data_IF_540764896444
#
_entry.id   IF_540764896444
#
_cell.length_a   1.000
_cell.length_b   1.000
_cell.length_c   1.000
_cell.angle_alpha   90.00
_cell.angle_beta   90.00
_cell.angle_gamma   90.00
#
_symmetry.space_group_name_H-M   'P 1'
#
loop_
_entity.id
_entity.type
_entity.pdbx_description
1 polymer ?
#
# COMPACT_ATOMS: atom_id res chain seq x y z
N UNK A 1 36.13 -11.16 12.69
CA UNK A 1 35.75 -11.43 13.55
C UNK A 1 34.44 -12.10 14.41
N UNK A 2 34.28 -13.34 14.35
CA UNK A 2 33.50 -14.16 15.04
C UNK A 2 33.00 -14.10 16.64
N UNK A 3 32.59 -13.51 17.36
CA UNK A 3 32.21 -13.75 19.07
C UNK A 3 31.36 -14.51 19.09
N UNK A 4 31.71 -15.99 18.96
CA UNK A 4 30.94 -16.43 19.78
C UNK A 4 30.62 -16.41 20.98
N UNK A 5 29.61 -16.29 22.06
CA UNK A 5 29.12 -16.37 23.47
C UNK A 5 29.05 -17.48 24.23
N UNK A 6 30.49 -17.71 25.16
CA UNK A 6 30.91 -19.03 25.82
C UNK A 6 29.27 -19.17 26.72
N UNK A 7 28.67 -20.22 26.55
CA UNK A 7 27.77 -21.00 28.32
C UNK A 7 29.07 -21.58 29.13
N UNK A 8 28.71 -20.82 30.10
CA UNK A 8 29.65 -21.76 31.32
C UNK A 8 28.97 -23.18 31.78
N UNK A 9 29.54 -24.30 31.71
CA UNK A 9 29.36 -25.37 32.95
C UNK A 9 29.46 -25.67 34.13
N UNK A 10 28.39 -25.56 34.90
CA UNK A 10 28.55 -26.60 36.06
C UNK A 10 27.88 -27.56 36.45
N UNK A 11 28.76 -28.88 36.54
CA UNK A 11 28.46 -29.69 36.80
C UNK A 11 28.06 -30.17 38.33
N UNK A 12 26.63 -30.62 38.84
CA UNK A 12 26.32 -31.74 40.12
C UNK A 12 25.09 -32.29 40.43
N UNK A 13 24.58 -33.13 39.96
CA UNK A 13 23.66 -33.30 41.20
C UNK A 13 22.57 -34.42 40.20
N UNK A 14 23.14 -35.52 40.41
CA UNK A 14 22.21 -36.76 40.14
C UNK A 14 20.28 -36.79 40.46
N UNK A 15 19.14 -36.07 39.40
CA UNK A 15 17.99 -36.41 39.73
C UNK A 15 17.42 -36.54 38.66
N UNK A 16 16.58 -37.86 38.28
CA UNK A 16 15.62 -37.99 37.32
C UNK A 16 14.47 -37.26 37.32
N UNK A 17 14.89 -36.06 36.95
CA UNK A 17 13.16 -35.37 37.00
C UNK A 17 13.15 -35.36 35.77
N UNK A 18 11.91 -35.50 35.06
CA UNK A 18 11.39 -35.59 33.83
C UNK A 18 10.74 -34.04 33.44
N UNK A 19 11.81 -33.08 33.63
CA UNK A 19 11.28 -31.51 33.42
C UNK A 19 10.97 -31.33 32.09
N UNK A 20 9.82 -31.44 31.46
CA UNK A 20 9.73 -30.59 29.80
C UNK A 20 10.29 -29.73 29.91
N UNK A 21 11.18 -28.99 29.33
CA UNK A 21 12.11 -27.76 28.91
C UNK A 21 11.17 -27.31 27.50
N UNK A 22 9.98 -26.85 28.07
CA UNK A 22 9.59 -25.78 27.19
C UNK A 22 10.81 -24.76 26.84
N UNK A 23 10.75 -25.13 25.39
CA UNK A 23 11.72 -24.52 24.75
C UNK A 23 11.08 -23.15 24.22
N UNK A 24 11.23 -21.92 25.23
CA UNK A 24 10.60 -20.54 25.13
C UNK A 24 11.12 -19.97 23.70
N UNK A 25 10.73 -20.17 22.63
CA UNK A 25 11.09 -19.82 21.67
C UNK A 25 11.40 -18.04 21.82
N UNK A 26 12.46 -17.80 21.60
CA UNK A 26 12.39 -16.02 21.85
C UNK A 26 11.39 -15.58 21.12
N UNK A 27 10.97 -14.87 21.87
CA UNK A 27 9.78 -13.72 20.85
C UNK A 27 10.41 -13.29 20.11
N UNK A 28 10.01 -12.96 18.68
CA UNK A 28 11.15 -12.08 17.78
C UNK A 28 10.25 -10.60 18.05
N UNK A 29 11.39 -9.79 18.08
CA UNK A 29 10.91 -8.73 19.13
C UNK A 29 10.92 -7.75 17.78
N UNK A 30 9.95 -7.03 17.07
CA UNK A 30 9.93 -5.66 16.85
C UNK A 30 10.98 -4.90 16.87
N UNK A 31 12.29 -4.65 15.48
CA UNK A 31 13.18 -4.00 15.26
C UNK A 31 12.78 -3.02 15.00
N UNK A 32 13.70 -1.69 15.43
CA UNK A 32 14.02 -0.53 14.37
C UNK A 32 15.14 -0.35 13.97
N UNK A 33 15.25 -0.43 12.28
CA UNK A 33 15.91 -0.79 11.34
C UNK A 33 16.60 0.60 10.65
N UNK A 34 17.28 1.80 10.76
CA UNK A 34 18.05 2.91 10.96
C UNK A 34 18.40 2.63 8.88
N UNK A 35 17.57 3.75 8.62
CA UNK A 35 18.12 3.14 6.78
C UNK A 35 18.50 4.53 5.73
N UNK A 36 19.84 3.67 5.91
CA UNK A 36 20.59 5.13 4.79
C UNK A 36 19.97 5.57 3.80
N UNK A 37 20.33 6.85 3.26
CA UNK A 37 19.79 7.46 1.61
C UNK A 37 20.34 7.05 0.96
N UNK A 38 20.11 5.60 0.80
CA UNK A 38 19.81 4.98 -0.47
C UNK A 38 19.42 4.14 -1.25
N UNK A 39 19.15 3.63 -2.34
CA UNK A 39 18.50 2.16 -2.78
C UNK A 39 19.07 1.23 -1.97
N UNK A 40 20.49 0.81 -1.96
CA UNK A 40 20.84 -0.45 -1.65
C UNK A 40 20.47 -0.76 -0.17
N UNK A 41 20.49 0.42 0.34
CA UNK A 41 20.25 0.62 2.14
C UNK A 41 18.79 0.38 2.51
N UNK A 42 17.76 0.88 1.12
CA UNK A 42 16.35 0.40 2.02
C UNK A 42 16.22 -0.73 1.59
N UNK A 43 16.91 -1.61 0.21
CA UNK A 43 16.54 -2.31 -0.71
C UNK A 43 16.90 -3.96 0.82
N UNK A 44 18.06 -3.49 1.15
CA UNK A 44 18.70 -4.34 2.27
C UNK A 44 17.83 -4.42 3.95
N UNK A 45 17.32 -3.43 4.09
CA UNK A 45 15.75 -2.93 5.27
C UNK A 45 14.65 -3.55 4.88
N UNK A 46 14.32 -4.07 3.67
CA UNK A 46 13.48 -4.33 3.27
C UNK A 46 13.38 -6.20 3.42
N UNK A 47 14.64 -6.48 3.17
CA UNK A 47 15.01 -8.11 2.69
C UNK A 47 15.55 -8.39 3.99
N UNK A 48 15.97 -7.91 5.38
CA UNK A 48 16.17 -7.80 6.72
C UNK A 48 14.53 -8.09 7.26
N UNK A 49 13.87 -6.67 7.36
CA UNK A 49 12.68 -6.99 7.85
C UNK A 49 11.40 -8.42 7.63
N UNK A 50 12.14 -8.63 6.36
CA UNK A 50 11.02 -9.96 5.51
C UNK A 50 12.09 -11.14 6.46
N UNK A 51 13.31 -11.35 6.58
CA UNK A 51 13.62 -12.52 7.12
C UNK A 51 13.23 -13.03 8.32
N UNK A 52 12.43 -12.31 9.22
CA UNK A 52 11.83 -12.23 10.53
C UNK A 52 10.23 -12.16 10.46
N UNK A 53 9.61 -12.95 11.07
CA UNK A 53 8.25 -12.92 11.39
C UNK A 53 7.66 -11.64 12.33
N UNK A 54 8.41 -11.09 12.63
CA UNK A 54 8.41 -9.42 13.69
C UNK A 54 7.74 -8.68 12.95
N UNK A 55 7.24 -7.31 13.65
CA UNK A 55 6.59 -6.52 12.99
C UNK A 55 7.79 -5.40 13.14
N UNK A 56 8.78 -5.04 12.17
CA UNK A 56 9.69 -4.13 11.83
C UNK A 56 9.91 -2.71 11.89
N UNK A 57 10.41 -2.15 11.82
CA UNK A 57 9.87 -0.60 11.42
C UNK A 57 11.25 0.16 11.08
N UNK A 58 11.37 0.72 10.03
CA UNK A 58 12.43 0.99 9.11
C UNK A 58 12.81 2.23 9.25
N UNK A 59 13.27 3.15 9.68
CA UNK A 59 13.30 4.43 10.15
C UNK A 59 14.25 4.96 9.03
N UNK A 60 13.06 5.88 7.89
CA UNK A 60 13.61 6.36 6.80
C UNK A 60 14.62 7.48 7.15
N UNK A 61 15.98 7.63 6.72
CA UNK A 61 16.41 9.02 6.75
C UNK A 61 15.64 10.23 6.66
N UNK A 62 15.98 11.01 7.11
CA UNK A 62 14.67 12.13 6.60
C UNK A 62 14.63 13.43 5.88
N UNK A 63 13.64 13.48 4.93
CA UNK A 63 13.68 14.50 4.08
C UNK A 63 14.59 13.34 2.88
N UNK A 64 14.81 12.00 2.57
CA UNK A 64 15.44 11.73 1.55
C UNK A 64 14.85 11.17 0.77
N UNK A 65 15.58 11.14 -0.67
CA UNK A 65 14.58 10.44 -1.97
C UNK A 65 15.48 8.86 -1.97
N UNK A 66 14.62 8.32 -1.95
CA UNK A 66 15.16 6.81 -2.06
C UNK A 66 14.96 6.59 -3.41
N UNK A 67 15.91 6.49 -4.50
CA UNK A 67 15.90 6.75 -5.91
C UNK A 67 15.67 5.13 -6.64
N UNK A 68 15.23 4.15 -7.00
CA UNK A 68 14.91 3.12 -7.15
C UNK A 68 15.45 2.79 -8.74
N UNK A 69 16.31 2.46 -8.66
CA UNK A 69 17.01 2.18 -10.64
C UNK A 69 16.71 1.12 -11.10
N UNK A 70 16.82 -0.19 -10.32
CA UNK A 70 16.43 -1.38 -11.07
C UNK A 70 15.45 -1.95 -9.81
N UNK A 71 14.40 -3.44 -10.85
CA UNK A 71 13.59 -3.95 -9.62
C UNK A 71 14.61 -4.69 -9.10
N UNK A 72 13.83 -5.22 -7.71
CA UNK A 72 14.38 -5.84 -6.67
C UNK A 72 13.80 -7.05 -6.14
N UNK A 73 12.40 -6.93 -6.66
CA UNK A 73 11.36 -7.98 -6.23
C UNK A 73 10.88 -8.88 -7.37
N UNK A 74 12.14 -9.23 -8.50
CA UNK A 74 11.55 -10.02 -9.51
C UNK A 74 11.50 -8.86 -10.50
N UNK A 75 11.05 -9.00 -11.47
CA UNK A 75 10.92 -8.21 -12.89
C UNK A 75 10.15 -6.80 -12.82
N UNK A 76 9.35 -7.02 -11.85
CA UNK A 76 8.48 -5.92 -12.02
C UNK A 76 8.01 -4.99 -10.51
N UNK A 77 8.78 -5.10 -9.58
CA UNK A 77 9.05 -4.49 -8.12
C UNK A 77 10.14 -3.76 -7.54
N UNK A 78 10.06 -2.24 -7.65
CA UNK A 78 10.98 -2.04 -7.16
C UNK A 78 11.55 -2.17 -6.02
N UNK A 79 11.16 -2.51 -5.11
CA UNK A 79 11.13 -2.97 -3.69
C UNK A 79 11.79 -4.61 -3.60
N UNK A 80 12.10 -5.18 -2.95
CA UNK A 80 11.68 -6.50 -2.72
C UNK A 80 10.35 -6.91 -2.06
N UNK A 81 9.69 -8.19 -2.39
CA UNK A 81 7.65 -7.96 -2.37
C UNK A 81 7.99 -8.36 -0.57
N UNK A 82 6.75 -7.53 -0.23
CA UNK A 82 6.48 -7.37 1.60
C UNK A 82 5.66 -8.65 1.55
N UNK A 83 6.64 -9.55 2.52
CA UNK A 83 6.01 -10.58 3.29
C UNK A 83 5.46 -10.99 4.50
N UNK A 84 5.99 -9.61 5.12
CA UNK A 84 5.91 -10.10 6.76
C UNK A 84 5.38 -8.21 6.81
N UNK A 85 4.93 -7.94 8.24
CA UNK A 85 4.27 -6.52 8.20
C UNK A 85 5.54 -5.90 8.70
N UNK A 86 5.55 -4.79 8.32
CA UNK A 86 6.43 -3.63 8.29
C UNK A 86 6.08 -2.21 8.14
N UNK A 87 6.55 -1.20 8.96
CA UNK A 87 6.60 -0.16 8.90
C UNK A 87 7.87 0.55 8.42
N UNK A 88 7.26 1.78 7.21
CA UNK A 88 8.06 2.55 6.56
C UNK A 88 8.07 3.88 7.47
N UNK A 89 8.50 4.45 8.49
CA UNK A 89 8.46 5.93 9.15
C UNK A 89 9.40 6.78 8.35
N UNK A 90 9.02 7.96 7.67
CA UNK A 90 9.56 9.37 7.44
C UNK A 90 9.65 10.18 8.33
N UNK A 91 10.31 11.56 7.44
CA UNK A 91 9.52 12.09 5.90
C UNK A 91 10.57 11.48 5.16
N UNK A 92 10.38 10.74 3.84
CA UNK A 92 11.18 10.29 3.11
C UNK A 92 10.36 10.35 1.76
N UNK A 93 11.11 10.50 0.59
CA UNK A 93 10.20 9.99 -0.87
C UNK A 93 10.57 8.58 -1.58
N UNK A 94 9.82 7.71 -1.62
CA UNK A 94 10.63 6.46 -2.59
C UNK A 94 10.01 6.62 -4.17
N UNK A 95 10.76 6.92 -4.75
CA UNK A 95 10.67 6.89 -6.24
C UNK A 95 11.49 5.84 -7.29
N UNK A 96 10.67 5.77 -8.38
CA UNK A 96 11.38 5.03 -9.21
C UNK A 96 11.93 5.89 -9.63
N UNK A 97 13.69 5.50 -10.73
CA UNK A 97 14.01 6.73 -11.06
C UNK A 97 15.00 5.46 -12.70
N UNK A 98 14.19 5.17 -13.39
CA UNK A 98 14.31 3.93 -14.03
C UNK A 98 13.82 4.37 -15.80
N UNK A 99 14.15 3.69 -16.80
CA UNK A 99 13.59 3.37 -18.20
C UNK A 99 13.25 2.18 -18.12
N UNK A 100 13.27 1.12 -16.71
CA UNK A 100 12.78 -0.12 -16.91
C UNK A 100 11.13 0.02 -16.20
N UNK A 101 10.14 -0.51 -16.23
CA UNK A 101 8.89 -0.21 -16.25
C UNK A 101 8.91 -1.39 -14.69
N UNK A 102 8.56 -0.77 -13.53
CA UNK A 102 8.55 -1.57 -12.41
C UNK A 102 7.67 -0.50 -11.55
N UNK A 103 6.69 -0.96 -10.39
CA UNK A 103 5.91 -0.91 -9.59
C UNK A 103 6.69 -0.49 -8.10
N UNK A 104 6.71 0.53 -7.38
CA UNK A 104 7.17 0.38 -6.27
C UNK A 104 7.58 0.00 -5.10
N UNK A 105 6.11 -0.97 -4.47
CA UNK A 105 6.27 -2.51 -3.59
C UNK A 105 5.08 -3.21 -4.38
N UNK A 106 5.07 -4.49 -3.94
CA UNK A 106 4.19 -5.54 -4.20
C UNK A 106 4.00 -5.87 -2.64
N UNK A 107 3.05 -6.16 -2.19
CA UNK A 107 2.70 -6.88 -0.81
C UNK A 107 1.63 -7.80 -1.07
N UNK A 108 2.71 -9.16 -0.44
CA UNK A 108 2.33 -10.56 -0.71
C UNK A 108 0.91 -10.62 0.18
N UNK A 109 0.24 -11.50 -0.36
CA UNK A 109 -1.19 -12.29 0.55
C UNK A 109 -0.98 -12.15 2.09
N UNK A 110 0.74 -12.41 3.18
CA UNK A 110 0.80 -12.22 3.88
C UNK A 110 1.38 -11.15 4.76
N UNK A 111 2.08 -10.21 3.84
CA UNK A 111 2.37 -8.63 3.80
C UNK A 111 1.56 -8.08 4.47
N UNK A 112 1.90 -7.11 5.19
CA UNK A 112 1.30 -5.79 5.83
C UNK A 112 2.26 -4.57 5.66
N UNK A 113 2.21 -4.25 4.89
CA UNK A 113 3.07 -2.14 4.69
C UNK A 113 2.39 -1.22 5.31
N UNK A 114 2.76 -0.20 6.11
CA UNK A 114 2.43 0.72 6.75
C UNK A 114 3.45 2.04 6.72
N UNK A 115 3.00 2.89 6.13
CA UNK A 115 3.41 4.16 6.19
C UNK A 115 3.17 5.31 6.67
N UNK A 116 3.93 5.79 7.35
CA UNK A 116 3.62 6.79 8.62
C UNK A 116 4.66 7.91 8.43
N UNK A 117 4.44 9.12 8.75
CA UNK A 117 5.21 10.22 9.04
C UNK A 117 5.33 11.07 7.24
N UNK A 118 4.95 11.56 6.74
CA UNK A 118 5.07 11.97 5.35
C UNK A 118 5.91 10.97 4.45
N UNK A 119 5.80 9.73 4.56
CA UNK A 119 6.34 8.98 2.95
C UNK A 119 5.64 9.06 2.03
N UNK A 120 6.62 9.09 0.96
CA UNK A 120 5.57 9.35 -0.70
C UNK A 120 6.17 8.02 -1.68
N UNK A 121 5.42 7.43 -2.02
CA UNK A 121 5.34 6.59 -2.68
C UNK A 121 5.02 7.11 -4.67
N UNK A 122 6.16 7.71 -5.38
CA UNK A 122 5.89 7.83 -6.64
C UNK A 122 6.53 7.57 -7.69
N UNK A 123 6.04 8.16 -8.88
CA UNK A 123 6.75 7.39 -10.06
C UNK A 123 7.10 6.11 -10.60
N UNK A 124 6.04 5.28 -9.67
CA UNK A 124 5.79 3.96 -10.14
C UNK A 124 5.41 4.08 -11.36
N UNK A 125 5.32 2.91 -12.67
CA UNK A 125 5.27 2.91 -13.34
C UNK A 125 5.14 1.48 -13.79
N UNK A 126 3.84 0.83 -13.75
CA UNK A 126 4.19 -0.70 -14.00
C UNK A 126 3.15 -1.39 -15.33
N UNK A 127 3.70 -2.29 -16.22
CA UNK A 127 3.20 -2.87 -17.40
C UNK A 127 2.13 -4.28 -15.95
N UNK A 128 0.33 -4.01 -16.01
CA UNK A 128 -0.28 -4.54 -14.82
C UNK A 128 -0.50 -3.41 -13.98
N UNK A 129 -0.98 -3.99 -13.11
CA UNK A 129 -2.13 -3.77 -11.85
C UNK A 129 -1.44 -3.32 -10.71
N UNK A 130 -1.43 -1.78 -9.94
CA UNK A 130 -0.95 -0.89 -8.90
C UNK A 130 0.48 -0.45 -9.38
N UNK A 131 0.35 0.45 -10.13
CA UNK A 131 1.62 1.30 -10.21
C UNK A 131 2.75 1.46 -9.30
N UNK A 132 1.93 2.40 -8.30
CA UNK A 132 3.13 2.25 -7.20
C UNK A 132 3.12 1.19 -6.39
N UNK A 133 2.01 0.57 -5.84
CA UNK A 133 1.30 -0.75 -5.25
C UNK A 133 0.59 -1.31 -5.48
N UNK A 134 1.49 -2.95 -5.66
CA UNK A 134 0.45 -4.16 -5.99
C UNK A 134 -0.31 -4.37 -4.70
N UNK A 135 -1.00 -4.84 -3.79
CA UNK A 135 -1.64 -5.33 -2.99
C UNK A 135 -2.50 -6.22 -2.83
N UNK A 136 -1.83 -7.56 -2.02
CA UNK A 136 -2.61 -8.67 -1.95
C UNK A 136 -2.52 -9.18 -0.49
N UNK A 137 -1.92 -8.57 0.51
CA UNK A 137 -2.04 -8.59 2.03
C UNK A 137 -2.93 -7.35 2.50
N UNK A 138 -2.32 -6.43 3.61
CA UNK A 138 -2.41 -4.85 3.85
C UNK A 138 -1.88 -4.05 3.21
N UNK A 139 -2.31 -3.12 3.27
CA UNK A 139 -1.69 -1.71 3.43
C UNK A 139 -2.24 -0.28 4.09
N UNK A 140 -1.14 0.19 4.70
CA UNK A 140 -1.93 1.39 5.51
C UNK A 140 -1.12 2.45 5.72
N UNK A 141 -1.80 3.68 4.91
CA UNK A 141 -1.22 5.16 4.92
C UNK A 141 -1.77 6.18 5.50
N UNK A 142 -0.74 6.80 6.44
CA UNK A 142 -1.14 7.47 7.74
C UNK A 142 -0.21 9.02 7.70
N UNK A 143 -0.93 9.87 7.62
CA UNK A 143 0.21 11.42 7.04
C UNK A 143 0.85 11.16 5.74
N UNK A 144 0.74 10.19 4.84
CA UNK A 144 1.87 9.37 3.33
C UNK A 144 0.87 9.90 2.19
N UNK A 145 1.71 9.71 1.40
CA UNK A 145 1.13 10.30 -0.22
C UNK A 145 1.34 9.05 -1.11
N UNK A 146 0.51 9.17 -2.53
CA UNK A 146 0.51 8.32 -3.48
C UNK A 146 0.29 8.73 -4.73
N UNK A 147 1.50 9.07 -5.18
CA UNK A 147 1.44 10.61 -6.21
C UNK A 147 2.28 9.88 -7.65
N UNK A 148 1.46 10.16 -8.58
CA UNK A 148 2.47 10.48 -9.86
C UNK A 148 2.68 8.88 -10.34
N UNK A 149 2.24 7.81 -10.27
CA UNK A 149 2.37 6.41 -10.33
C UNK A 149 1.12 5.97 -11.70
N UNK A 150 1.79 5.26 -12.38
CA UNK A 150 1.33 4.59 -13.69
C UNK A 150 0.84 3.01 -13.69
N UNK A 151 -0.27 2.39 -14.16
CA UNK A 151 -0.27 1.35 -14.49
C UNK A 151 -1.07 0.77 -15.84
N UNK A 152 -0.49 -0.11 -16.53
CA UNK A 152 -1.28 -0.34 -18.03
C UNK A 152 -2.28 -1.40 -17.60
N UNK A 153 -2.55 -1.25 -16.52
CA UNK A 153 -3.97 -2.08 -16.20
C UNK A 153 -4.94 -1.59 -14.89
N UNK A 154 -5.16 -1.30 -13.91
CA UNK A 154 -6.04 -0.81 -12.88
C UNK A 154 -5.17 -0.45 -11.77
N UNK A 155 -5.42 0.64 -11.10
CA UNK A 155 -5.06 1.24 -10.13
C UNK A 155 -3.55 1.71 -9.92
N UNK A 156 -3.41 3.01 -10.86
CA UNK A 156 -2.55 3.87 -11.00
C UNK A 156 -1.62 3.75 -9.92
N UNK A 157 -2.44 4.39 -8.89
CA UNK A 157 -1.32 4.45 -8.00
C UNK A 157 -1.50 3.22 -6.70
N UNK A 158 -2.39 2.50 -6.40
CA UNK A 158 -2.66 1.33 -5.76
C UNK A 158 -3.90 0.32 -6.56
N UNK A 159 -3.44 -0.55 -6.31
CA UNK A 159 -4.05 -1.90 -6.97
C UNK A 159 -4.77 -2.82 -5.56
N UNK A 160 -5.87 -2.87 -4.82
CA UNK A 160 -5.64 -4.30 -4.36
C UNK A 160 -6.40 -5.10 -5.19
N UNK A 161 -5.54 -5.95 -5.66
CA UNK A 161 -5.89 -7.16 -6.64
C UNK A 161 -7.13 -8.45 -6.59
N UNK A 162 -7.95 -8.39 -7.71
CA UNK A 162 -8.88 -9.45 -7.51
C UNK A 162 -8.22 -10.65 -6.60
N UNK A 163 -8.75 -11.10 -6.02
CA UNK A 163 -8.50 -12.38 -4.91
C UNK A 163 -9.77 -13.21 -4.94
N UNK A 164 -10.22 -14.23 -5.70
CA UNK A 164 -11.12 -15.14 -5.22
C UNK A 164 -11.42 -16.13 -4.46
N UNK A 165 -9.96 -16.52 -4.23
CA UNK A 165 -9.75 -17.65 -2.50
C UNK A 165 -8.72 -16.85 -1.76
N UNK A 166 -8.67 -17.39 -0.51
CA UNK A 166 -6.96 -16.99 0.59
C UNK A 166 -7.29 -15.45 0.64
N UNK A 167 -6.33 -14.80 1.23
CA UNK A 167 -6.53 -13.27 1.68
C UNK A 167 -6.81 -12.26 1.09
N UNK A 168 -7.75 -11.91 1.54
CA UNK A 168 -8.08 -10.36 0.77
C UNK A 168 -7.43 -9.54 1.09
N UNK A 169 -7.06 -8.40 0.16
CA UNK A 169 -6.55 -7.49 0.28
C UNK A 169 -7.41 -6.30 1.22
N UNK A 170 -6.62 -5.36 1.71
CA UNK A 170 -7.64 -4.39 2.64
C UNK A 170 -6.42 -2.55 2.49
N UNK A 171 -6.72 -2.05 2.06
CA UNK A 171 -6.21 -0.86 1.70
C UNK A 171 -6.86 0.42 2.98
N UNK A 172 -5.94 1.04 3.70
CA UNK A 172 -6.39 2.10 4.18
C UNK A 172 -5.79 3.30 4.47
N UNK A 173 -6.15 4.38 4.10
CA UNK A 173 -5.64 6.01 4.01
C UNK A 173 -6.33 6.83 5.14
N UNK A 174 -5.77 7.44 5.67
CA UNK A 174 -6.02 8.37 7.08
C UNK A 174 -4.83 9.63 6.55
N UNK A 175 -5.39 10.92 6.31
CA UNK A 175 -5.18 11.93 5.63
C UNK A 175 -3.68 11.71 4.69
N UNK A 176 -3.73 11.05 4.23
CA UNK A 176 -3.14 10.61 3.12
C UNK A 176 -3.44 10.73 1.55
N UNK A 177 -3.17 11.87 1.19
CA UNK A 177 -3.46 12.47 -0.11
C UNK A 177 -3.24 11.51 -1.78
N UNK A 178 -3.98 11.23 -2.63
CA UNK A 178 -4.01 10.12 -3.60
C UNK A 178 -3.96 11.01 -4.93
N UNK A 179 -2.72 11.26 -5.44
CA UNK A 179 -3.02 12.33 -6.80
C UNK A 179 -2.27 11.39 -7.91
N UNK A 180 -2.93 12.75 -9.34
CA UNK A 180 -1.78 12.78 -10.18
C UNK A 180 -1.78 11.10 -10.90
N UNK A 181 -2.26 9.93 -10.40
CA UNK A 181 -2.18 8.62 -11.12
C UNK A 181 -2.44 8.58 -12.20
N UNK A 182 -2.48 7.30 -12.86
CA UNK A 182 -2.57 7.22 -13.99
C UNK A 182 -3.00 4.99 -14.23
N UNK A 183 -4.51 4.96 -14.59
CA UNK A 183 -4.17 3.33 -15.18
C UNK A 183 -5.14 3.44 -16.52
N UNK A 184 -4.97 2.60 -16.98
CA UNK A 184 -5.48 2.53 -18.90
C UNK A 184 -6.57 1.70 -18.34
N UNK A 185 -6.97 1.19 -17.58
CA UNK A 185 -7.85 0.67 -17.24
C UNK A 185 -9.06 1.06 -15.90
N UNK A 186 -9.33 0.62 -14.78
CA UNK A 186 -9.86 0.83 -14.14
C UNK A 186 -9.26 1.49 -12.77
N UNK A 187 -9.54 2.78 -12.13
CA UNK A 187 -9.46 3.21 -10.97
C UNK A 187 -7.63 3.80 -10.92
N UNK A 188 -7.83 5.20 -11.77
CA UNK A 188 -6.58 5.94 -11.76
C UNK A 188 -5.80 6.17 -10.96
N UNK A 189 -6.60 6.60 -9.56
CA UNK A 189 -5.92 6.99 -8.23
C UNK A 189 -5.89 5.05 -7.70
N UNK A 190 -7.09 4.69 -7.28
CA UNK A 190 -7.04 3.57 -6.41
C UNK A 190 -8.05 2.60 -7.38
N UNK A 191 -7.68 1.46 -7.46
CA UNK A 191 -8.15 0.27 -7.81
C UNK A 191 -9.03 -0.98 -6.43
N UNK A 192 -10.06 -1.28 -6.36
CA UNK A 192 -10.36 -1.73 -5.38
C UNK A 192 -10.80 -2.76 -5.58
N UNK A 193 -10.20 -4.14 -6.38
CA UNK A 193 -10.89 -5.48 -6.94
C UNK A 193 -11.40 -6.38 -5.86
N UNK A 194 -12.02 -7.43 -6.36
CA UNK A 194 -12.87 -8.39 -6.24
C UNK A 194 -12.59 -8.99 -4.55
N UNK A 195 -13.47 -8.89 -3.59
CA UNK A 195 -13.22 -8.85 -2.29
C UNK A 195 -11.62 -7.84 -1.95
N UNK A 196 -11.74 -7.39 -2.21
CA UNK A 196 -10.59 -6.28 -1.69
C UNK A 196 -11.55 -5.49 -0.62
N UNK A 197 -11.02 -4.49 0.36
CA UNK A 197 -11.25 -3.48 1.24
C UNK A 197 -10.48 -2.14 1.16
N UNK A 198 -11.53 -1.27 1.32
CA UNK A 198 -10.69 0.17 1.01
C UNK A 198 -11.53 0.70 2.44
N UNK A 199 -10.68 1.66 2.94
CA UNK A 199 -11.06 2.99 3.60
C UNK A 199 -10.56 4.18 3.41
N UNK A 200 -11.37 5.32 3.49
CA UNK A 200 -10.56 6.27 3.27
C UNK A 200 -10.86 7.40 4.50
N UNK A 201 -10.37 8.04 4.78
CA UNK A 201 -10.65 8.72 6.51
C UNK A 201 -9.69 10.37 6.01
N UNK A 202 -10.51 11.65 5.92
CA UNK A 202 -9.55 12.83 6.16
C UNK A 202 -10.46 13.47 7.67
N UNK A 203 -10.12 14.83 7.70
CA UNK A 203 -10.91 14.98 9.26
C UNK A 203 -11.75 16.13 9.02
N UNK A 204 -12.72 16.33 9.45
CA UNK A 204 -13.76 17.40 9.23
C UNK A 204 -13.45 18.33 9.16
N UNK A 205 -13.45 19.10 8.09
CA UNK A 205 -13.11 20.60 7.40
C UNK A 205 -11.85 20.30 6.62
N UNK A 206 -11.40 19.14 6.66
CA UNK A 206 -10.32 18.85 5.64
C UNK A 206 -10.08 17.25 5.12
N UNK A 207 -10.95 17.18 4.33
CA UNK A 207 -10.94 16.15 3.99
C UNK A 207 -9.80 15.39 2.82
N UNK A 208 -9.60 13.97 3.07
CA UNK A 208 -8.56 13.65 2.46
C UNK A 208 -8.81 13.51 0.84
N UNK A 209 -7.91 13.94 0.33
CA UNK A 209 -7.60 14.27 -1.32
C UNK A 209 -7.86 13.38 -1.90
N UNK A 210 -8.72 13.13 -2.88
CA UNK A 210 -8.41 11.78 -4.23
C UNK A 210 -8.69 12.78 -5.68
N UNK A 211 -7.54 13.38 -5.96
CA UNK A 211 -7.63 14.01 -6.83
C UNK A 211 -6.77 14.52 -8.13
N UNK A 212 -6.80 14.38 -9.48
CA UNK A 212 -6.25 14.57 -10.70
C UNK A 212 -5.16 13.02 -11.02
N UNK A 213 -6.57 11.92 -10.72
CA UNK A 213 -6.18 10.77 -11.00
C UNK A 213 -6.57 10.45 -12.87
N UNK A 214 -5.91 9.50 -13.24
CA UNK A 214 -6.77 9.19 -14.92
C UNK A 214 -7.08 7.63 -15.04
N UNK A 215 -8.28 7.61 -15.65
CA UNK A 215 -8.42 6.12 -15.47
C UNK A 215 -9.22 5.94 -16.72
N UNK A 216 -10.08 4.78 -17.38
CA UNK A 216 -10.83 4.41 -18.24
C UNK A 216 -11.92 3.98 -17.13
N UNK A 217 -12.11 3.73 -16.67
CA UNK A 217 -13.45 4.06 -15.61
C UNK A 217 -13.09 4.42 -14.20
N UNK A 218 -13.43 5.22 -13.41
CA UNK A 218 -13.49 5.66 -12.19
C UNK A 218 -12.08 6.33 -12.22
N UNK A 219 -11.69 7.19 -12.16
CA UNK A 219 -10.41 7.80 -12.45
C UNK A 219 -10.15 8.13 -11.13
N UNK A 220 -10.41 8.43 -10.21
CA UNK A 220 -9.87 8.65 -9.11
C UNK A 220 -10.21 7.05 -8.44
N UNK A 221 -11.12 6.61 -7.96
CA UNK A 221 -11.63 5.26 -7.28
C UNK A 221 -12.73 4.65 -7.95
N UNK A 222 -12.37 2.88 -8.40
CA UNK A 222 -12.79 2.06 -8.88
C UNK A 222 -13.18 1.16 -8.27
N UNK A 223 -14.90 0.61 -8.00
CA UNK A 223 -14.60 -0.42 -6.64
C UNK A 223 -15.39 -1.83 -7.58
N UNK A 224 -14.61 -2.64 -7.81
CA UNK A 224 -15.26 -3.76 -8.54
C UNK A 224 -15.41 -5.41 -8.26
N UNK A 225 -16.57 -5.72 -7.51
CA UNK A 225 -17.09 -6.79 -6.97
C UNK A 225 -16.12 -6.93 -5.29
N UNK A 226 -15.84 -5.23 -5.09
CA UNK A 226 -14.99 -5.16 -3.67
C UNK A 226 -15.74 -5.75 -2.37
N UNK A 227 -15.33 -6.33 -1.00
CA UNK A 227 -16.23 -6.58 -0.38
C UNK A 227 -16.80 -5.20 0.48
N UNK A 228 -16.15 -4.39 0.61
CA UNK A 228 -16.31 -2.63 1.08
C UNK A 228 -15.37 -1.69 0.45
N UNK A 229 -15.89 -0.86 0.12
CA UNK A 229 -15.29 0.76 0.12
C UNK A 229 -16.06 1.54 0.80
N UNK A 230 -15.12 1.84 2.00
CA UNK A 230 -16.15 3.24 2.77
C UNK A 230 -14.99 4.49 2.96
N UNK A 231 -15.55 5.21 2.74
CA UNK A 231 -15.16 7.14 2.15
C UNK A 231 -15.71 7.69 3.73
N UNK A 232 -14.91 8.62 4.28
CA UNK A 232 -15.33 9.55 5.39
C UNK A 232 -14.33 10.23 5.28
N UNK A 233 -15.39 11.57 5.12
CA UNK A 233 -14.56 12.82 5.04
C UNK A 233 -13.05 12.84 3.87
N UNK A 234 -14.39 12.32 2.92
CA UNK A 234 -13.10 12.04 1.66
C UNK A 234 -13.27 13.06 0.14
N UNK A 235 -12.67 13.85 -0.27
CA UNK A 235 -12.93 14.61 -1.39
C UNK A 235 -12.56 14.02 -2.42
N UNK A 236 -13.15 13.60 -3.28
CA UNK A 236 -13.20 12.97 -4.80
C UNK A 236 -13.18 14.17 -6.14
N UNK A 237 -12.47 14.42 -6.74
CA UNK A 237 -12.26 15.64 -7.28
C UNK A 237 -11.35 16.08 -8.01
N UNK A 238 -11.65 16.83 -9.73
CA UNK A 238 -10.82 17.11 -10.63
C UNK A 238 -10.12 15.69 -11.02
N UNK A 239 -10.62 14.67 -10.82
CA UNK A 239 -10.36 13.27 -11.66
C UNK A 239 -11.07 13.07 -12.89
N UNK A 240 -10.44 12.29 -14.01
CA UNK A 240 -10.94 12.12 -15.29
C UNK A 240 -11.20 10.48 -15.59
N UNK A 241 -11.93 10.11 -16.49
CA UNK A 241 -11.95 8.87 -17.21
C UNK A 241 -12.19 9.36 -18.65
N UNK A 242 -11.50 8.14 -19.15
CA UNK A 242 -11.78 8.15 -20.62
C UNK A 242 -13.54 7.54 -21.18
N UNK A 243 -14.18 7.04 -20.77
CA UNK A 243 -15.01 6.24 -20.34
C UNK A 243 -16.51 6.92 -19.47
N UNK A 244 -16.43 6.50 -18.32
CA UNK A 244 -17.32 7.21 -17.50
C UNK A 244 -16.78 7.08 -15.98
N UNK A 245 -17.69 7.82 -14.96
CA UNK A 245 -17.05 8.03 -13.56
C UNK A 245 -15.93 8.71 -13.77
N UNK A 246 -15.69 9.90 -13.89
CA UNK A 246 -13.83 10.58 -13.65
C UNK A 246 -13.53 10.42 -11.95
N UNK A 247 -14.81 10.70 -10.89
CA UNK A 247 -14.96 10.49 -9.49
C UNK A 247 -14.83 9.18 -8.96
N UNK A 248 -15.71 8.42 -8.88
CA UNK A 248 -16.02 6.86 -8.01
C UNK A 248 -16.84 5.92 -9.35
N UNK A 249 -16.39 4.65 -9.57
CA UNK A 249 -17.18 4.30 -10.30
C UNK A 249 -17.08 2.99 -9.27
N UNK A 250 -18.44 2.29 -9.39
CA UNK A 250 -18.95 1.33 -8.77
C UNK A 250 -19.49 0.36 -9.68
N UNK A 251 -19.23 -1.47 -9.37
CA UNK A 251 -19.68 -2.25 -10.09
C UNK A 251 -19.72 -3.41 -9.00
N UNK A 252 -20.75 -3.56 -8.70
CA UNK A 252 -21.24 -4.11 -7.12
C UNK A 252 -20.56 -3.96 -6.49
N UNK A 253 -20.51 -4.79 -5.22
CA UNK A 253 -19.79 -4.81 -3.61
C UNK A 253 -20.38 -3.75 -2.89
N UNK A 254 -20.09 -3.52 -1.32
CA UNK A 254 -20.65 -2.45 -0.81
C UNK A 254 -19.90 -1.46 -1.03
N UNK A 255 -20.43 0.04 -1.10
CA UNK A 255 -19.77 1.63 -1.26
C UNK A 255 -20.38 2.26 -0.02
N UNK A 256 -19.63 3.18 1.01
CA UNK A 256 -20.66 3.39 1.64
C UNK A 256 -19.77 4.90 2.03
N UNK A 257 -19.96 6.39 1.77
CA UNK A 257 -19.53 7.34 1.73
C UNK A 257 -20.36 8.16 2.73
N UNK A 258 -19.58 8.88 3.96
CA UNK A 258 -19.90 9.68 4.92
C UNK A 258 -19.20 11.09 4.75
N UNK A 259 -19.77 11.87 4.28
CA UNK A 259 -19.26 13.78 4.21
C UNK A 259 -18.07 13.39 2.57
N UNK A 260 -18.22 12.67 1.95
CA UNK A 260 -17.16 12.70 0.97
C UNK A 260 -17.61 13.26 -0.18
N UNK A 261 -17.46 14.81 -0.38
CA UNK A 261 -17.89 14.92 -1.94
C UNK A 261 -17.24 14.39 -3.13
N UNK A 262 -18.48 14.66 -3.88
CA UNK A 262 -17.75 13.08 -5.09
C UNK A 262 -17.98 14.80 -6.35
N UNK A 263 -17.15 15.43 -6.68
CA UNK A 263 -17.47 16.88 -7.49
C UNK A 263 -16.51 17.23 -8.77
N UNK A 264 -16.68 17.99 -9.78
CA UNK A 264 -15.79 18.22 -10.91
C UNK A 264 -14.89 17.16 -11.46
N UNK A 265 -15.38 16.13 -11.81
CA UNK A 265 -14.91 14.83 -12.00
C UNK A 265 -15.35 14.93 -13.54
N UNK A 266 -14.21 14.36 -14.51
CA UNK A 266 -14.76 14.06 -15.83
C UNK A 266 -14.93 12.75 -15.89
N UNK A 267 -15.83 12.52 -17.38
CA UNK A 267 -16.94 13.21 -18.14
C UNK A 267 -17.92 13.75 -16.96
N UNK A 268 -18.26 12.88 -15.88
CA UNK A 268 -18.96 12.60 -15.02
C UNK A 268 -18.66 12.65 -13.11
N UNK A 269 -18.97 12.35 -12.12
CA UNK A 269 -19.18 11.86 -10.95
C UNK A 269 -18.57 10.34 -11.22
N UNK A 270 -20.00 9.64 -11.06
CA UNK A 270 -19.92 8.52 -10.80
C UNK A 270 -21.07 7.84 -11.90
N UNK A 271 -21.58 8.39 -12.72
CA UNK A 271 -22.68 7.58 -13.60
C UNK A 271 -22.01 6.53 -14.16
N UNK A 272 -22.91 5.75 -14.78
CA UNK A 272 -22.59 4.19 -14.91
C UNK A 272 -22.09 3.00 -14.10
N UNK A 273 -22.30 3.85 -12.72
CA UNK A 273 -22.32 2.72 -11.36
C UNK A 273 -23.43 2.13 -11.30
N UNK A 274 -23.11 0.69 -11.14
CA UNK A 274 -24.35 -0.31 -10.40
C UNK A 274 -23.40 -1.03 -9.71
N UNK A 275 -24.48 -0.81 -8.41
CA UNK A 275 -25.40 0.02 -7.83
C UNK A 275 -24.97 1.10 -8.26
N UNK A 276 -25.75 1.69 -7.94
CA UNK A 276 -25.06 3.93 -7.84
C UNK A 276 -24.21 3.85 -6.85
N UNK A 277 -23.65 4.77 -6.82
CA UNK A 277 -22.53 5.36 -5.83
C UNK A 277 -23.50 6.41 -4.80
N UNK A 278 -23.10 5.97 -3.44
CA UNK A 278 -24.16 6.50 -2.31
C UNK A 278 -23.45 8.07 -2.62
N UNK A 279 -24.62 8.97 -1.88
CA UNK A 279 -24.77 10.84 -2.09
C UNK A 279 -23.69 11.29 -3.33
N UNK A 280 -23.25 10.16 -4.86
CA UNK A 280 -22.89 11.43 -5.58
C UNK A 280 -24.24 11.61 -6.68
N UNK A 281 -23.38 13.37 -6.74
CA UNK A 281 -24.69 14.16 -7.48
C UNK A 281 -23.66 14.73 -8.49
N UNK A 282 -24.37 14.62 -9.69
CA UNK A 282 -23.75 14.83 -10.68
C UNK A 282 -23.26 13.60 -11.44
#
# INVERSE_FOLDING_TARGET
MRKMRTVLKVLLGAGLVAGGTTLVAPVAQADTIPVACSENALVAAVNLANSTPAADTLALAGGCTYRLTSPHGGLGNGLPVITTPMELIGPATITRDSLLLFRIAEVSATGNLTLTTSVAITNGSAIGNGGGILNRGAVTFTNSSLTGNLATLSGGGLANADTPTGTAPAATFTRSPVSGNTAVLRGGGIYNGLRGTLTTTGVSGSPMPVTGNSGSQGGGIAAVNSTATTMTQTAISGNNALLTAGGAYRAGGTMTTTNSPISANTPNNCVGSVPAVPNCTG
#
